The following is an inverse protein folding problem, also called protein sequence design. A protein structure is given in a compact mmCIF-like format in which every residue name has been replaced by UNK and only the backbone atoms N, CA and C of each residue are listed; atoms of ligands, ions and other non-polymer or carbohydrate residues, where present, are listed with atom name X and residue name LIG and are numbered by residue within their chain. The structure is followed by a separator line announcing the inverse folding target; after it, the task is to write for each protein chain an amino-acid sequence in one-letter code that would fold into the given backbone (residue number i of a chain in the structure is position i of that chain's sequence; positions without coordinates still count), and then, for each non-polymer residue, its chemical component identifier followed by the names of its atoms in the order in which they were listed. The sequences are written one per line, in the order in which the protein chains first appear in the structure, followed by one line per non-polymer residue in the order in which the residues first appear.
data_IF_941423567017
#
_entry.id   IF_941423567017
#
_cell.length_a   1.000
_cell.length_b   1.000
_cell.length_c   1.000
_cell.angle_alpha   90.00
_cell.angle_beta   90.00
_cell.angle_gamma   90.00
#
_symmetry.space_group_name_H-M   'P 1'
#
loop_
_entity.id
_entity.type
_entity.pdbx_description
1 polymer ?
#
# COMPACT_ATOMS: atom_id res chain seq x y z
N UNK A 1 9.32 5.34 8.47
CA UNK A 1 8.57 4.90 10.07
C UNK A 1 9.18 6.02 10.52
N UNK A 2 10.49 6.00 11.38
CA UNK A 2 11.19 7.03 11.93
C UNK A 2 12.63 7.51 11.18
N UNK A 3 13.09 8.53 11.26
CA UNK A 3 14.09 9.07 10.99
C UNK A 3 14.90 9.93 11.61
N UNK A 4 16.13 9.33 12.22
CA UNK A 4 16.84 9.65 13.59
C UNK A 4 18.16 10.61 13.03
N UNK A 5 18.44 10.61 11.43
CA UNK A 5 19.33 10.55 10.42
C UNK A 5 20.42 9.68 10.40
N UNK A 6 19.62 8.06 10.84
CA UNK A 6 20.43 6.94 10.71
C UNK A 6 21.35 6.63 9.23
N UNK A 7 20.58 7.02 8.26
CA UNK A 7 21.23 6.62 6.83
C UNK A 7 21.20 7.97 6.01
N UNK A 8 21.90 9.15 7.00
CA UNK A 8 22.52 10.49 6.12
C UNK A 8 21.77 11.37 5.57
N UNK A 9 20.11 11.25 6.18
CA UNK A 9 19.25 11.91 5.67
C UNK A 9 18.86 12.83 6.89
N UNK A 10 18.22 14.05 6.31
CA UNK A 10 17.77 14.91 7.26
C UNK A 10 16.95 14.57 8.04
N UNK A 11 16.94 14.71 9.68
CA UNK A 11 16.30 14.47 10.93
C UNK A 11 14.64 14.84 10.49
N UNK A 12 13.44 13.85 10.90
CA UNK A 12 12.57 14.44 11.25
C UNK A 12 11.82 14.44 9.73
N UNK A 13 12.33 14.02 8.74
CA UNK A 13 12.16 13.63 7.40
C UNK A 13 11.71 12.09 6.92
N UNK A 14 10.22 12.09 7.60
CA UNK A 14 9.70 10.82 7.68
C UNK A 14 8.24 11.01 7.65
N UNK A 15 7.41 9.85 8.23
CA UNK A 15 5.95 9.73 8.14
C UNK A 15 5.52 9.98 9.81
N UNK A 16 6.22 9.72 10.52
CA UNK A 16 5.36 10.30 12.21
C UNK A 16 4.54 8.91 12.33
N UNK A 17 5.56 7.61 11.77
CA UNK A 17 4.79 5.64 11.78
C UNK A 17 4.82 5.78 13.27
N UNK A 18 5.81 5.95 13.84
CA UNK A 18 5.96 5.92 15.70
C UNK A 18 5.35 6.89 16.44
N UNK A 19 4.98 7.81 15.96
CA UNK A 19 3.84 8.88 16.87
C UNK A 19 2.46 8.57 16.57
N UNK A 20 2.56 8.12 15.56
CA UNK A 20 0.85 7.41 14.58
C UNK A 20 0.55 6.33 15.61
N UNK A 21 1.49 5.30 15.46
CA UNK A 21 1.53 4.01 16.11
C UNK A 21 0.60 4.08 17.99
N UNK A 22 1.25 5.47 18.73
CA UNK A 22 1.01 5.81 19.92
C UNK A 22 -1.21 6.10 19.78
N UNK A 23 -1.29 6.54 18.37
CA UNK A 23 -2.81 5.84 18.23
C UNK A 23 -3.95 5.27 17.28
N UNK A 24 -2.82 4.26 16.98
CA UNK A 24 -3.41 3.37 16.01
C UNK A 24 -2.35 1.95 15.50
N UNK A 25 -2.53 0.95 15.82
CA UNK A 25 -1.69 0.03 14.57
C UNK A 25 -2.33 -0.23 13.64
N UNK A 26 -3.55 -0.22 12.99
CA UNK A 26 -4.52 -0.73 12.24
C UNK A 26 -5.38 -1.27 13.13
N UNK A 27 -6.29 -2.09 11.83
CA UNK A 27 -7.55 -2.94 12.04
C UNK A 27 -7.41 -3.97 11.42
N UNK A 28 -7.97 -5.56 11.84
CA UNK A 28 -8.35 -6.31 10.70
C UNK A 28 -9.39 -6.60 10.15
N UNK A 29 -10.40 -5.47 10.46
CA UNK A 29 -11.32 -5.21 9.39
C UNK A 29 -10.95 -4.02 8.32
N UNK A 30 -10.01 -3.85 7.97
CA UNK A 30 -9.56 -3.04 7.05
C UNK A 30 -8.67 -4.04 6.47
N UNK A 31 -9.51 -4.24 4.67
CA UNK A 31 -8.70 -5.05 4.04
C UNK A 31 -8.08 -4.15 2.88
N UNK A 32 -6.51 -4.38 2.61
CA UNK A 32 -5.87 -4.00 1.37
C UNK A 32 -5.79 -5.01 0.01
N UNK A 33 -5.89 -4.40 -0.77
CA UNK A 33 -5.40 -5.27 -2.54
C UNK A 33 -4.22 -5.01 -2.67
N UNK A 34 -3.54 -5.75 -2.63
CA UNK A 34 -2.10 -5.49 -3.16
C UNK A 34 -2.35 -6.00 -4.36
N UNK A 35 -2.12 -5.28 -5.68
CA UNK A 35 -1.96 -5.61 -6.72
C UNK A 35 -0.55 -5.33 -7.42
N UNK A 36 -0.21 -6.65 -7.56
CA UNK A 36 1.41 -7.10 -7.41
C UNK A 36 1.63 -8.35 -8.16
N UNK A 37 3.42 -8.37 -8.07
CA UNK A 37 3.74 -10.03 -8.22
C UNK A 37 2.95 -10.92 -7.42
N UNK A 38 2.36 -10.85 -6.28
CA UNK A 38 1.79 -11.49 -5.62
C UNK A 38 2.14 -11.32 -3.75
N UNK A 39 2.26 -12.12 -3.14
CA UNK A 39 2.91 -11.99 -1.48
C UNK A 39 3.26 -13.85 -1.46
N UNK A 40 4.65 -13.33 -0.85
CA UNK A 40 4.91 -15.11 -0.05
C UNK A 40 3.98 -14.52 1.51
N UNK A 41 2.70 -15.08 1.59
CA UNK A 41 1.45 -15.29 1.93
C UNK A 41 2.35 -16.52 3.28
N UNK A 42 3.39 -17.32 3.15
CA UNK A 42 4.16 -17.96 3.85
C UNK A 42 5.29 -17.15 5.59
N UNK A 43 5.53 -15.85 4.64
CA UNK A 43 6.62 -15.09 5.71
C UNK A 43 6.00 -14.75 6.53
N UNK A 44 6.97 -15.19 7.81
CA UNK A 44 6.57 -14.78 8.95
C UNK A 44 6.63 -13.56 9.88
N UNK A 45 6.91 -12.67 8.97
CA UNK A 45 6.58 -11.15 8.89
C UNK A 45 4.99 -10.69 8.35
N UNK A 46 4.50 -11.43 7.79
CA UNK A 46 3.30 -11.38 7.03
C UNK A 46 2.19 -12.33 7.16
N UNK A 47 2.11 -13.42 7.04
CA UNK A 47 1.34 -14.56 7.26
C UNK A 47 0.39 -14.22 8.03
N UNK A 48 0.10 -13.86 9.76
CA UNK A 48 -0.73 -13.50 10.44
C UNK A 48 -1.64 -12.21 9.95
N UNK A 49 -1.14 -11.62 8.75
CA UNK A 49 -2.27 -10.66 8.25
C UNK A 49 -2.55 -10.76 6.81
N UNK A 50 -2.35 -12.00 6.22
CA UNK A 50 -2.98 -12.11 4.67
C UNK A 50 -4.35 -12.11 5.18
N UNK A 51 -5.39 -11.75 4.09
CA UNK A 51 -6.87 -12.11 4.42
C UNK A 51 -6.96 -13.40 3.40
N UNK A 52 -7.72 -13.83 4.30
CA UNK A 52 -8.52 -15.56 4.36
C UNK A 52 -10.39 -15.15 3.99
N UNK A 53 -10.27 -15.39 2.90
CA UNK A 53 -11.74 -15.44 2.29
C UNK A 53 -12.63 -16.20 3.30
N UNK A 54 -13.44 -15.58 3.84
CA UNK A 54 -14.46 -16.66 4.95
C UNK A 54 -15.50 -17.13 4.27
N UNK A 55 -15.92 -17.11 3.05
CA UNK A 55 -16.87 -17.82 1.96
C UNK A 55 -16.28 -19.06 1.36
N UNK A 56 -15.24 -19.05 1.57
CA UNK A 56 -14.19 -20.19 0.74
C UNK A 56 -14.22 -21.40 1.32
N UNK A 57 -14.27 -22.24 1.07
CA UNK A 57 -13.81 -23.63 1.88
C UNK A 57 -12.15 -24.36 0.73
N UNK A 58 -11.67 -23.93 1.50
CA UNK A 58 -9.93 -24.51 0.95
C UNK A 58 -9.69 -25.66 0.81
N UNK A 59 -9.85 -26.19 -0.47
CA UNK A 59 -9.06 -27.19 -1.34
C UNK A 59 -10.12 -28.49 -1.36
N UNK A 60 -11.47 -27.95 -1.64
CA UNK A 60 -12.68 -28.82 -1.93
C UNK A 60 -12.51 -28.59 -3.74
N UNK A 61 -12.19 -27.54 -4.50
CA UNK A 61 -12.22 -27.05 -6.25
C UNK A 61 -13.80 -26.79 -6.11
N UNK A 62 -14.15 -26.29 -5.45
CA UNK A 62 -15.82 -25.16 -5.39
C UNK A 62 -15.44 -23.71 -5.32
N UNK A 63 -16.12 -23.53 -6.16
CA UNK A 63 -16.39 -21.77 -5.51
C UNK A 63 -17.74 -21.61 -4.93
N UNK A 64 -17.37 -21.47 -3.49
CA UNK A 64 -18.38 -21.40 -3.25
C UNK A 64 -19.14 -20.34 -2.58
N UNK A 65 -18.10 -19.66 -3.11
CA UNK A 65 -18.88 -17.77 -2.65
C UNK A 65 -19.76 -17.27 -4.34
N UNK A 66 -19.80 -18.28 -4.94
CA UNK A 66 -20.07 -17.99 -6.94
C UNK A 66 -19.47 -16.88 -7.46
N UNK A 67 -18.21 -16.12 -6.93
CA UNK A 67 -17.80 -14.72 -7.01
C UNK A 67 -16.95 -15.14 -9.11
N UNK A 68 -16.61 -16.51 -9.33
CA UNK A 68 -16.13 -16.75 -10.84
C UNK A 68 -14.34 -17.36 -10.40
N UNK A 69 -14.20 -17.04 -8.94
CA UNK A 69 -12.77 -17.74 -8.85
C UNK A 69 -12.96 -18.79 -7.65
N UNK A 70 -12.78 -20.79 -8.07
CA UNK A 70 -12.41 -21.72 -7.52
C UNK A 70 -11.19 -21.34 -6.32
N UNK A 71 -11.89 -21.47 -5.16
CA UNK A 71 -10.93 -22.02 -3.94
C UNK A 71 -10.03 -21.06 -3.68
N UNK A 72 -10.43 -19.51 -4.06
CA UNK A 72 -9.86 -17.96 -3.93
C UNK A 72 -9.30 -17.61 -2.51
N UNK A 73 -9.31 -18.63 -1.55
CA UNK A 73 -9.46 -18.76 -0.10
C UNK A 73 -8.19 -17.31 0.19
N UNK A 74 -7.33 -16.81 -0.45
CA UNK A 74 -6.78 -15.21 0.09
C UNK A 74 -6.63 -14.21 -1.00
N UNK A 75 -6.97 -14.62 -1.98
CA UNK A 75 -7.01 -14.07 -3.37
C UNK A 75 -6.67 -14.72 -4.67
N UNK A 76 -5.65 -13.81 -6.09
CA UNK A 76 -5.75 -14.54 -7.41
C UNK A 76 -5.11 -13.93 -7.83
N UNK A 77 -4.44 -15.21 -8.59
CA UNK A 77 -3.51 -15.12 -9.42
C UNK A 77 -4.12 -14.89 -11.11
N UNK A 78 -3.75 -13.78 -11.96
CA UNK A 78 -4.63 -13.44 -12.94
C UNK A 78 -3.82 -13.95 -13.87
N UNK A 79 -1.90 -14.04 -13.60
CA UNK A 79 -1.00 -14.60 -14.63
C UNK A 79 -1.45 -15.84 -14.95
N UNK A 80 -1.14 -16.35 -13.89
CA UNK A 80 -1.93 -18.20 -14.55
C UNK A 80 -3.05 -18.63 -13.91
N UNK A 81 -3.87 -17.87 -13.97
CA UNK A 81 -5.05 -17.72 -13.87
C UNK A 81 -5.62 -19.09 -12.72
N UNK A 82 -5.35 -19.18 -11.17
CA UNK A 82 -5.27 -19.72 -10.49
C UNK A 82 -5.66 -19.22 -9.15
N UNK A 83 -5.79 -20.46 -8.43
CA UNK A 83 -6.14 -19.61 -6.67
C UNK A 83 -4.38 -19.46 -5.40
N UNK A 84 -3.48 -19.52 -6.92
CA UNK A 84 -2.25 -19.55 -6.04
C UNK A 84 -1.38 -17.80 -6.33
N UNK A 85 -1.81 -16.93 -5.79
CA UNK A 85 -1.23 -15.59 -5.45
C UNK A 85 0.26 -15.37 -5.15
N UNK A 86 0.98 -17.05 -4.85
CA UNK A 86 2.30 -16.98 -4.28
C UNK A 86 3.17 -15.32 -5.06
N UNK A 87 4.51 -15.02 -4.45
CA UNK A 87 4.77 -13.94 -4.83
C UNK A 87 6.25 -14.95 -5.51
N UNK A 88 6.36 -15.10 -6.69
CA UNK A 88 7.72 -15.89 -7.05
C UNK A 88 8.60 -14.62 -8.27
N UNK A 89 8.75 -13.22 -7.40
CA UNK A 89 9.49 -12.15 -7.82
C UNK A 89 9.97 -11.54 -6.71
N UNK A 90 9.42 -11.16 -5.81
CA UNK A 90 9.71 -10.36 -4.05
C UNK A 90 8.89 -9.16 -4.15
N UNK A 91 8.48 -8.43 -5.38
CA UNK A 91 8.33 -7.00 -5.09
C UNK A 91 6.64 -6.78 -4.50
N UNK A 92 5.99 -7.45 -4.66
CA UNK A 92 4.47 -7.57 -3.61
C UNK A 92 4.59 -7.92 -1.95
N UNK A 93 5.72 -8.80 -1.89
CA UNK A 93 6.03 -8.90 -0.97
C UNK A 93 6.63 -7.93 -0.06
N UNK A 94 7.48 -7.01 -0.41
CA UNK A 94 8.15 -5.99 -0.08
C UNK A 94 7.07 -5.17 0.21
N UNK A 95 6.46 -4.92 -0.98
CA UNK A 95 5.18 -4.02 -1.06
C UNK A 95 4.27 -3.90 0.54
N UNK A 96 4.25 -5.01 0.60
CA UNK A 96 3.19 -5.64 1.44
C UNK A 96 3.73 -6.04 2.93
N UNK A 97 4.98 -5.87 2.95
CA UNK A 97 5.68 -5.74 4.60
C UNK A 97 5.84 -4.07 4.60
N UNK A 98 5.88 -3.35 3.85
CA UNK A 98 5.71 -1.69 3.95
C UNK A 98 4.35 -1.38 4.71
N UNK A 99 3.43 -2.02 3.85
CA UNK A 99 1.98 -1.94 4.35
C UNK A 99 1.78 -2.55 5.64
N UNK A 100 1.99 -3.47 6.02
CA UNK A 100 1.12 -4.92 7.27
C UNK A 100 2.30 -5.42 7.87
N UNK A 101 4.05 -4.84 7.64
CA UNK A 101 4.99 -6.08 8.26
C UNK A 101 4.35 -6.23 10.38
N UNK A 102 4.41 -6.94 10.81
CA UNK A 102 3.97 -7.25 12.09
C UNK A 102 5.01 -6.71 12.40
N UNK A 103 4.42 -5.69 13.22
CA UNK A 103 5.65 -4.68 14.63
C UNK A 103 5.55 -5.44 15.74
N UNK A 104 6.16 -5.19 16.65
CA UNK A 104 6.68 -5.80 17.53
C UNK A 104 6.76 -7.23 17.84
N UNK A 105 6.98 -8.14 17.25
CA UNK A 105 7.33 -9.36 16.92
C UNK A 105 8.22 -10.00 17.22
N UNK A 106 9.38 -9.34 17.04
CA UNK A 106 10.52 -9.20 16.96
C UNK A 106 11.33 -10.03 15.38
N UNK A 107 10.64 -9.60 14.51
CA UNK A 107 10.81 -10.33 13.56
C UNK A 107 10.88 -9.57 12.60
N UNK A 108 12.23 -9.44 11.55
CA UNK A 108 11.74 -8.19 10.71
C UNK A 108 11.98 -6.58 10.25
N UNK A 109 10.82 -6.40 9.88
CA UNK A 109 10.44 -4.86 9.80
C UNK A 109 8.57 -4.85 10.41
N UNK A 110 8.62 -3.18 10.50
CA UNK A 110 7.24 -3.24 11.23
C UNK A 110 6.63 -1.75 10.11
N UNK A 111 5.37 -2.80 9.17
CA UNK A 111 4.70 -2.08 8.39
C UNK A 111 4.20 -0.74 8.96
N UNK A 112 3.39 0.23 8.12
CA UNK A 112 2.52 1.09 8.73
C UNK A 112 1.54 0.74 9.33
N UNK A 113 0.83 -0.19 9.00
CA UNK A 113 -0.38 -1.17 9.56
C UNK A 113 -0.31 -2.07 10.15
N UNK A 114 0.48 -2.47 11.55
CA UNK A 114 0.71 -3.68 11.93
C UNK A 114 -0.16 -4.50 12.08
N UNK A 115 -1.64 -4.66 11.94
CA UNK A 115 -2.88 -5.13 12.34
C UNK A 115 -3.93 -4.74 10.67
N UNK A 116 -3.63 -5.12 9.75
CA UNK A 116 -4.44 -4.82 8.71
C UNK A 116 -4.06 -5.82 7.64
N UNK A 117 -5.26 -6.81 7.49
CA UNK A 117 -5.36 -7.55 6.15
C UNK A 117 -4.77 -6.87 5.08
N UNK A 118 -3.89 -7.89 4.30
CA UNK A 118 -3.51 -7.81 2.86
C UNK A 118 -4.04 -9.43 2.03
N UNK A 119 -4.71 -8.54 0.51
CA UNK A 119 -5.16 -9.70 -0.05
C UNK A 119 -4.77 -9.58 -1.39
N UNK A 120 -3.54 -10.52 -1.44
CA UNK A 120 -2.37 -10.60 -2.70
C UNK A 120 -3.56 -10.55 -3.76
N UNK A 121 -3.10 -10.08 -4.84
CA UNK A 121 -3.77 -10.01 -6.08
C UNK A 121 -2.65 -10.16 -7.24
N UNK A 122 -2.27 -11.24 -7.92
CA UNK A 122 -0.77 -11.46 -8.50
C UNK A 122 -1.54 -10.97 -10.21
N UNK A 123 -1.17 -9.98 -10.89
CA UNK A 123 -1.14 -9.68 -12.40
C UNK A 123 0.57 -9.74 -13.08
N UNK A 124 1.12 -9.34 -11.97
CA UNK A 124 2.66 -9.49 -12.86
C UNK A 124 3.59 -10.83 -11.90
N UNK A 125 3.89 -11.41 -13.29
CA UNK A 125 4.89 -12.52 -13.50
C UNK A 125 6.00 -12.32 -12.87
N UNK A 126 6.48 -13.89 -12.02
CA UNK A 126 7.96 -13.56 -11.46
C UNK A 126 9.19 -12.75 -11.96
N UNK A 127 9.13 -12.45 -13.54
CA UNK A 127 9.64 -11.60 -14.36
C UNK A 127 9.54 -9.87 -13.97
N UNK A 128 8.29 -9.51 -13.30
CA UNK A 128 8.08 -8.42 -13.06
C UNK A 128 6.81 -7.54 -14.12
N UNK A 129 6.54 -8.64 -14.91
CA UNK A 129 5.27 -8.18 -15.98
C UNK A 129 4.38 -8.37 -16.14
N UNK A 130 3.33 -8.07 -16.65
CA UNK A 130 2.18 -8.36 -16.72
C UNK A 130 1.27 -7.75 -18.08
N UNK A 131 -0.18 -7.92 -18.17
CA UNK A 131 -0.90 -7.00 -19.25
C UNK A 131 -1.63 -6.61 -18.49
N UNK A 132 -2.83 -5.15 -19.24
CA UNK A 132 -3.32 -4.15 -18.84
C UNK A 132 -4.94 -4.66 -18.71
N UNK A 133 -4.89 -6.09 -19.33
CA UNK A 133 -6.09 -6.87 -19.01
C UNK A 133 -6.16 -7.40 -17.79
N UNK A 134 -5.34 -8.19 -17.45
CA UNK A 134 -5.07 -8.60 -16.06
C UNK A 134 -5.14 -7.24 -14.88
N UNK A 135 -4.49 -6.47 -14.85
CA UNK A 135 -4.47 -4.69 -14.01
C UNK A 135 -5.98 -5.23 -13.84
N UNK A 136 -6.90 -5.08 -14.76
CA UNK A 136 -8.38 -4.47 -14.98
C UNK A 136 -8.94 -5.52 -14.69
N UNK A 137 -8.89 -7.09 -14.48
CA UNK A 137 -9.58 -8.09 -13.63
C UNK A 137 -8.88 -7.53 -12.44
N UNK A 138 -7.90 -7.44 -12.26
CA UNK A 138 -7.26 -7.72 -10.57
C UNK A 138 -7.87 -6.13 -9.65
N UNK A 139 -8.44 -4.96 -10.52
CA UNK A 139 -9.16 -4.26 -10.28
C UNK A 139 -10.71 -3.78 -9.76
N UNK A 140 -11.18 -5.20 -10.88
CA UNK A 140 -12.63 -5.66 -10.93
C UNK A 140 -12.58 -6.88 -9.64
N UNK A 141 -11.81 -7.40 -9.69
CA UNK A 141 -11.63 -8.54 -8.77
C UNK A 141 -11.94 -8.15 -7.01
N UNK A 142 -10.77 -7.21 -6.73
CA UNK A 142 -11.08 -5.93 -5.50
C UNK A 142 -11.78 -5.73 -5.46
N UNK A 143 -12.56 -5.01 -6.37
CA UNK A 143 -13.91 -4.32 -6.01
C UNK A 143 -15.42 -5.09 -5.70
N UNK A 144 -14.95 -6.09 -6.59
CA UNK A 144 -15.69 -7.43 -6.10
C UNK A 144 -15.75 -7.85 -4.57
N UNK A 145 -14.68 -8.31 -4.16
CA UNK A 145 -14.11 -9.05 -3.04
C UNK A 145 -14.69 -8.12 -1.81
N UNK A 146 -14.55 -6.88 -1.59
CA UNK A 146 -14.70 -6.22 -0.58
C UNK A 146 -13.85 -5.17 -0.28
N UNK A 147 -12.46 -5.03 -0.60
CA UNK A 147 -11.24 -4.00 -0.28
C UNK A 147 -11.63 -2.74 -0.03
N UNK A 148 -10.85 -2.68 0.88
CA UNK A 148 -11.07 -0.84 1.55
C UNK A 148 -10.22 0.18 0.87
N UNK A 149 -9.15 -0.27 0.42
CA UNK A 149 -8.16 0.35 -0.49
C UNK A 149 -7.52 -0.96 -1.27
N UNK A 150 -6.29 -0.19 -2.54
CA UNK A 150 -5.80 -1.13 -3.32
C UNK A 150 -4.40 -0.35 -3.29
N UNK A 151 -3.25 -0.91 -3.24
CA UNK A 151 -1.82 -0.88 -3.29
C UNK A 151 -1.65 -0.65 -4.91
N UNK A 152 -0.73 -0.06 -5.78
CA UNK A 152 -0.89 -0.15 -6.97
C UNK A 152 0.32 0.66 -7.31
N UNK A 153 1.60 -0.15 -7.38
CA UNK A 153 3.08 0.40 -7.27
C UNK A 153 3.69 -0.46 -8.03
N UNK A 154 2.49 -0.09 -9.62
CA UNK A 154 3.47 -0.47 -10.92
C UNK A 154 2.60 0.52 -12.18
N UNK A 155 3.15 0.51 -13.20
CA UNK A 155 2.90 1.45 -14.28
C UNK A 155 3.66 1.00 -15.63
N UNK A 156 2.97 1.54 -16.59
CA UNK A 156 3.62 1.20 -17.92
C UNK A 156 2.45 1.56 -19.28
N UNK A 157 2.71 1.12 -20.12
CA UNK A 157 1.96 1.54 -21.70
C UNK A 157 1.58 2.83 -21.68
N UNK A 158 0.62 3.29 -22.18
CA UNK A 158 -0.27 4.37 -22.66
C UNK A 158 -1.68 4.57 -22.13
N UNK A 159 -2.66 5.47 -22.52
CA UNK A 159 -3.92 5.76 -22.19
C UNK A 159 -4.82 4.10 -22.39
N UNK A 160 -5.72 3.56 -21.24
CA UNK A 160 -6.47 2.89 -21.40
C UNK A 160 -7.65 2.74 -21.09
N UNK A 161 -8.74 2.86 -21.97
CA UNK A 161 -10.42 3.13 -21.37
C UNK A 161 -10.52 2.22 -20.55
N UNK A 162 -10.22 0.76 -20.86
CA UNK A 162 -10.64 -0.08 -20.01
C UNK A 162 -9.80 -0.40 -18.66
N UNK A 163 -8.92 0.52 -18.09
CA UNK A 163 -8.36 0.72 -16.86
C UNK A 163 -8.97 1.61 -16.42
N UNK A 164 -8.67 3.09 -17.07
CA UNK A 164 -10.01 4.05 -16.74
C UNK A 164 -11.40 3.47 -16.62
N UNK A 165 -11.97 2.39 -16.64
CA UNK A 165 -13.53 2.73 -16.47
C UNK A 165 -13.14 1.40 -15.55
N UNK A 166 -12.40 0.29 -15.28
CA UNK A 166 -12.66 -0.39 -13.87
C UNK A 166 -12.07 0.63 -12.42
N UNK A 167 -10.99 1.71 -13.06
CA UNK A 167 -10.59 2.09 -11.90
C UNK A 167 -11.85 3.17 -11.51
N UNK A 168 -12.99 3.42 -11.91
CA UNK A 168 -14.23 4.41 -12.51
C UNK A 168 -15.18 3.40 -11.01
N UNK A 169 -15.30 2.55 -11.86
CA UNK A 169 -15.99 1.43 -10.75
C UNK A 169 -15.43 0.91 -9.43
N UNK A 170 -14.56 0.74 -9.54
CA UNK A 170 -13.89 0.96 -7.99
C UNK A 170 -14.13 1.65 -7.07
N UNK A 171 -14.19 3.80 -7.33
CA UNK A 171 -14.04 4.70 -7.40
C UNK A 171 -15.63 4.72 -6.45
N UNK A 172 -17.06 4.12 -7.39
CA UNK A 172 -17.93 4.15 -7.26
C UNK A 172 -18.84 3.21 -6.76
N UNK A 173 -18.28 2.31 -6.01
CA UNK A 173 -18.66 1.53 -5.10
C UNK A 173 -18.71 1.97 -3.83
N UNK A 174 -19.56 2.52 -3.21
CA UNK A 174 -19.84 2.43 -1.52
C UNK A 174 -19.43 1.37 -0.44
N UNK A 175 -18.35 1.56 0.30
CA UNK A 175 -18.21 0.77 1.09
C UNK A 175 -19.23 0.43 1.98
N UNK A 176 -19.03 -1.07 2.98
CA UNK A 176 -20.62 -1.08 3.61
C UNK A 176 -19.92 -0.63 5.21
N UNK A 177 -18.99 0.08 5.06
CA UNK A 177 -18.79 0.89 6.40
C UNK A 177 -19.22 2.45 6.25
N UNK A 178 -19.86 2.56 5.56
CA UNK A 178 -21.32 3.76 5.25
C UNK A 178 -22.49 3.06 5.94
N UNK A 179 -22.36 2.43 7.41
CA UNK A 179 -23.73 2.43 7.12
C UNK A 179 -24.21 3.61 8.05
N UNK A 180 -25.28 4.46 7.77
CA UNK A 180 -25.98 5.43 8.45
C UNK A 180 -25.70 5.34 9.95
N UNK A 181 -25.34 6.42 10.56
CA UNK A 181 -25.44 6.43 12.24
C UNK A 181 -26.66 6.39 12.04
N UNK A 182 -27.08 5.55 13.25
CA UNK A 182 -28.60 5.94 13.33
C UNK A 182 -28.69 7.62 14.24
N UNK A 183 -29.36 8.22 13.35
CA UNK A 183 -29.80 10.18 13.56
C UNK A 183 -31.14 9.97 14.09
N UNK A 184 -31.15 9.71 15.58
CA UNK A 184 -32.00 10.54 15.84
C UNK A 184 -32.04 11.98 15.39
N UNK A 185 -33.31 12.46 14.70
CA UNK A 185 -33.95 13.87 14.24
C UNK A 185 -32.76 14.81 13.00
N UNK A 186 -32.99 15.39 12.27
CA UNK A 186 -33.07 15.91 10.96
C UNK A 186 -32.45 17.42 11.49
N UNK A 187 -30.87 17.49 11.22
CA UNK A 187 -30.28 18.82 11.20
C UNK A 187 -30.02 18.77 9.34
N UNK A 188 -30.60 20.05 9.10
CA UNK A 188 -29.77 20.27 7.87
C UNK A 188 -29.32 20.53 7.72
N UNK A 189 -27.57 20.35 7.28
CA UNK A 189 -26.80 20.64 6.69
C UNK A 189 -26.04 19.52 5.54
N UNK A 190 -25.77 20.03 4.36
CA UNK A 190 -25.17 19.03 3.50
C UNK A 190 -23.78 18.86 4.28
N UNK A 191 -23.74 17.56 4.90
CA UNK A 191 -22.40 16.99 5.01
C UNK A 191 -21.62 16.30 3.71
N UNK A 192 -20.59 16.95 3.53
CA UNK A 192 -19.36 16.32 2.65
C UNK A 192 -19.30 15.35 2.60
N UNK A 193 -19.98 14.41 1.89
CA UNK A 193 -19.36 12.67 1.43
C UNK A 193 -17.81 12.43 1.05
N UNK A 194 -17.17 11.74 2.10
CA UNK A 194 -15.93 11.80 1.59
C UNK A 194 -15.92 10.30 1.18
N UNK A 195 -16.19 10.25 -0.31
CA UNK A 195 -15.95 9.04 -1.25
C UNK A 195 -14.22 8.54 -0.83
N UNK A 196 -13.98 7.26 -0.27
CA UNK A 196 -13.17 7.35 -0.30
C UNK A 196 -12.55 5.40 -0.61
N UNK A 197 -12.84 5.08 -1.97
CA UNK A 197 -11.37 4.06 -2.68
C UNK A 197 -10.53 4.92 -2.69
N UNK A 198 -9.81 5.42 -2.10
CA UNK A 198 -8.12 5.68 -2.49
C UNK A 198 -7.64 5.02 -3.10
N UNK A 199 -7.32 4.48 -4.35
CA UNK A 199 -6.16 4.33 -5.01
C UNK A 199 -4.49 4.69 -4.95
N UNK A 200 -3.84 4.73 -4.03
CA UNK A 200 -2.55 4.65 -3.31
C UNK A 200 -1.58 5.01 -4.46
N UNK A 201 -0.91 5.48 -5.27
CA UNK A 201 0.09 4.88 -6.71
C UNK A 201 1.43 5.60 -5.55
N UNK A 202 2.05 4.48 -5.15
CA UNK A 202 3.82 4.20 -4.80
C UNK A 202 4.56 4.32 -5.23
N UNK A 203 5.05 5.44 -6.27
CA UNK A 203 6.84 5.00 -7.20
C UNK A 203 8.01 4.99 -6.07
N UNK A 204 8.30 3.54 -6.79
CA UNK A 204 9.58 2.91 -6.57
C UNK A 204 10.60 3.23 -7.52
N UNK A 205 11.16 3.28 -8.24
CA UNK A 205 12.28 3.07 -9.05
C UNK A 205 13.11 2.21 -8.77
N UNK A 206 13.59 0.87 -8.94
CA UNK A 206 14.46 0.44 -8.78
C UNK A 206 16.04 0.09 -9.28
N UNK A 207 16.96 0.13 -9.63
CA UNK A 207 17.98 -0.02 -10.31
C UNK A 207 18.24 -1.28 -10.65
N UNK A 208 18.39 -1.92 -11.75
CA UNK A 208 18.67 -2.80 -12.51
C UNK A 208 19.67 -3.66 -11.84
N UNK A 209 20.10 -4.80 -11.45
CA UNK A 209 21.34 -5.54 -11.34
C UNK A 209 21.95 -5.39 -12.23
N UNK A 210 23.61 -4.74 -12.98
CA UNK A 210 24.16 -4.89 -13.87
C UNK A 210 24.80 -6.37 -13.38
N UNK A 211 24.35 -7.62 -14.41
CA UNK A 211 25.53 -8.83 -14.30
C UNK A 211 26.78 -7.99 -15.41
N UNK A 212 27.91 -8.12 -14.89
CA UNK A 212 29.20 -7.65 -15.70
C UNK A 212 29.77 -9.02 -15.52
N UNK A 213 29.79 -10.16 -15.99
CA UNK A 213 30.66 -10.97 -16.82
C UNK A 213 31.72 -11.16 -17.12
N UNK A 214 32.99 -10.55 -15.80
CA UNK A 214 34.64 -10.54 -16.26
C UNK A 214 35.39 -11.35 -15.49
N UNK A 215 35.18 -12.76 -16.87
CA UNK A 215 36.33 -13.33 -16.60
C UNK A 215 37.98 -13.25 -16.14
N UNK A 216 38.66 -13.56 -14.85
CA UNK A 216 39.16 -13.25 -14.42
C UNK A 216 40.61 -13.94 -14.62
N UNK A 217 41.52 -13.43 -15.56
CA UNK A 217 42.70 -13.90 -15.40
C UNK A 217 44.14 -13.14 -14.82
N UNK A 218 45.04 -13.60 -14.12
CA UNK A 218 45.62 -13.18 -12.99
C UNK A 218 46.38 -11.98 -13.29
N UNK A 219 46.46 -10.87 -11.93
CA UNK A 219 47.85 -10.64 -11.42
C UNK A 219 48.30 -8.86 -11.09
N UNK A 220 48.81 -8.69 -10.20
CA UNK A 220 49.46 -7.14 -9.98
C UNK A 220 48.77 -5.69 -9.23
N UNK A 221 49.23 -5.49 -8.23
CA UNK A 221 48.60 -4.40 -7.55
C UNK A 221 48.46 -2.89 -7.96
N UNK A 222 47.34 -2.06 -7.67
CA UNK A 222 47.26 -0.61 -7.95
C UNK A 222 46.33 -0.12 -6.51
N UNK A 223 46.24 0.27 -5.84
CA UNK A 223 45.65 1.30 -5.19
C UNK A 223 44.79 2.39 -5.58
N UNK A 224 43.43 2.92 -5.87
CA UNK A 224 43.23 4.06 -6.56
C UNK A 224 41.66 3.64 -5.11
N UNK A 225 41.69 5.15 -4.39
CA UNK A 225 40.42 5.63 -4.12
C UNK A 225 39.63 6.30 -5.37
N UNK A 226 38.01 6.26 -4.92
CA UNK A 226 36.84 6.92 -6.22
C UNK A 226 36.37 7.64 -5.16
N UNK A 227 36.34 8.76 -5.17
CA UNK A 227 35.81 10.27 -4.67
C UNK A 227 34.18 9.78 -4.92
N UNK A 228 33.19 10.13 -4.79
CA UNK A 228 31.71 10.22 -5.33
C UNK A 228 31.12 11.62 -5.59
N UNK A 229 30.60 12.19 -6.40
CA UNK A 229 29.94 13.51 -6.50
C UNK A 229 28.33 13.24 -6.18
N UNK A 230 27.83 14.44 -5.71
CA UNK A 230 26.52 13.67 -5.88
C UNK A 230 26.02 14.30 -7.07
N UNK A 231 24.77 13.46 -7.70
CA UNK A 231 23.98 14.25 -8.71
C UNK A 231 22.96 15.32 -8.77
N UNK A 232 22.44 15.90 -9.74
CA UNK A 232 22.03 17.15 -9.74
C UNK A 232 20.48 17.09 -8.78
N UNK A 233 20.28 18.16 -8.61
CA UNK A 233 18.45 18.41 -7.93
C UNK A 233 17.66 18.64 -9.33
N UNK A 234 16.56 18.06 -9.26
CA UNK A 234 15.17 18.78 -10.54
C UNK A 234 14.25 18.96 -9.16
N UNK A 235 13.91 20.31 -9.48
CA UNK A 235 12.80 21.29 -9.12
C UNK A 235 11.47 20.68 -9.61
N UNK A 236 10.50 19.97 -8.77
CA UNK A 236 8.90 19.75 -8.97
C UNK A 236 8.60 21.35 -9.01
N UNK A 237 7.73 21.63 -9.79
CA UNK A 237 6.58 22.74 -10.42
C UNK A 237 5.42 23.30 -9.82
N UNK A 238 5.17 23.96 -8.95
CA UNK A 238 3.88 24.28 -8.41
C UNK A 238 2.54 23.59 -8.83
N UNK A 239 1.79 23.44 -8.12
CA UNK A 239 0.59 23.57 -8.24
C UNK A 239 -0.01 24.42 -7.13
N UNK A 240 -0.39 25.48 -7.96
CA UNK A 240 -0.97 26.38 -6.77
C UNK A 240 -2.42 26.96 -7.12
N UNK A 241 -2.86 26.29 -5.93
CA UNK A 241 -4.25 26.40 -5.53
C UNK A 241 -4.39 27.59 -4.93
N UNK A 242 -5.68 28.26 -6.03
CA UNK A 242 -6.05 29.90 -5.23
C UNK A 242 -6.72 29.89 -4.16
N UNK A 243 -6.25 30.13 -3.11
CA UNK A 243 -7.18 30.56 -1.98
C UNK A 243 -8.06 31.64 -2.53
N UNK A 244 -8.90 32.02 -2.24
CA UNK A 244 -9.78 33.13 -2.16
C UNK A 244 -9.98 33.10 -0.48
N UNK A 245 -9.78 34.78 -0.18
CA UNK A 245 -9.56 35.48 1.18
C UNK A 245 -11.11 35.17 1.85
N UNK A 246 -11.75 34.68 2.86
CA UNK A 246 -12.72 35.84 3.84
C UNK A 246 -12.73 34.64 5.37
N UNK A 247 -12.02 35.42 5.88
CA UNK A 247 -12.69 35.88 7.37
C UNK A 247 -11.84 34.67 8.58
N UNK A 248 -11.43 35.38 10.01
CA UNK A 248 -10.22 35.10 10.62
C UNK A 248 -10.27 33.79 11.72
N UNK A 249 -9.31 33.11 12.10
CA UNK A 249 -8.84 32.08 13.10
C UNK A 249 -9.56 32.47 14.40
N UNK A 250 -10.00 31.97 15.47
CA UNK A 250 -10.76 32.01 17.03
C UNK A 250 -8.60 32.03 17.51
N UNK A 251 -8.55 33.15 17.99
CA UNK A 251 -7.20 33.41 18.96
C UNK A 251 -7.71 32.35 20.40
N UNK A 252 -6.87 31.47 20.88
CA UNK A 252 -6.46 31.08 21.83
C UNK A 252 -5.74 31.84 22.57
N UNK A 253 -6.62 32.15 23.71
CA UNK A 253 -5.54 32.95 24.47
C UNK A 253 -4.99 31.53 25.93
N UNK A 254 -3.51 31.85 25.40
CA UNK A 254 -3.47 30.74 26.66
C UNK A 254 -3.47 31.43 28.38
N UNK A 255 -4.14 30.88 29.28
CA UNK A 255 -4.59 31.20 30.72
C UNK A 255 -3.84 30.19 31.47
N UNK A 256 -2.29 31.30 31.63
CA UNK A 256 -1.69 31.04 32.92
C UNK A 256 -2.39 31.03 34.31
N UNK A 257 -2.64 30.04 35.03
CA UNK A 257 -2.85 30.37 36.84
C UNK A 257 -1.86 29.47 37.74
N UNK A 258 -0.84 30.13 38.44
CA UNK A 258 0.22 29.32 39.07
C UNK A 258 -0.94 28.82 40.70
N UNK A 259 -0.46 27.22 40.41
CA UNK A 259 -0.67 26.77 42.22
C UNK A 259 0.15 26.77 42.69
N UNK A 260 0.65 27.56 43.72
CA UNK A 260 1.59 27.17 45.23
C UNK A 260 0.24 26.77 45.93
N UNK A 261 0.50 25.66 46.91
CA UNK A 261 0.68 25.76 48.38
C UNK A 261 1.23 24.80 48.65
N UNK A 262 2.10 24.68 49.66
CA UNK A 262 2.34 23.42 51.21
C UNK A 262 2.44 21.97 50.51
#
# INVERSE_FOLDING_TARGET
MLNTGQTGGTPDADIDADLAWGVSTGSPSVVVGVIDTGIDYNHPDLAANIYINPNEIAGNAIDDDGNGFVDDVRGWDFVNNDNDPFDDNGHGTHCSGTITGIGNNGIGVAGVAWNVKVMPLKFLSGGGSGSTADAVRAVDYATMMGVDLTSNSWGGGGYSQTLYDAIARAGARTSPSSRPRATTAPTTTPARTIRRTTICRTWFRWPRPTTTTSARRSRTTGRSRSTWAPPARTFCRRCRATRTASSPAPRWRRRTSPARWR
#
